data_IF_743552993579
#
_entry.id   IF_743552993579
#
_cell.length_a   1.000
_cell.length_b   1.000
_cell.length_c   1.000
_cell.angle_alpha   90.00
_cell.angle_beta   90.00
_cell.angle_gamma   90.00
#
_symmetry.space_group_name_H-M   'P 1'
#
loop_
_entity.id
_entity.type
_entity.pdbx_description
1 polymer ?
#
# COMPACT_ATOMS: atom_id res chain seq x y z
N UNK A 1 2.19 16.53 3.65
CA UNK A 1 1.29 15.61 3.66
C UNK A 1 0.27 16.03 4.49
N UNK A 2 -1.15 15.57 4.65
CA UNK A 2 -2.38 15.77 5.83
C UNK A 2 -2.65 14.65 6.76
N UNK A 3 -1.53 14.12 6.59
CA UNK A 3 -2.22 12.63 7.74
C UNK A 3 -2.21 13.18 9.13
N UNK A 4 -3.12 12.62 9.76
CA UNK A 4 -3.22 12.94 11.55
C UNK A 4 -2.14 13.33 12.17
N UNK A 5 -1.95 13.95 13.54
CA UNK A 5 -0.64 13.99 14.47
C UNK A 5 -0.33 12.60 15.03
N UNK A 6 1.23 12.49 14.78
CA UNK A 6 1.59 11.22 15.61
C UNK A 6 0.97 9.93 14.59
N UNK A 7 0.63 10.17 13.35
CA UNK A 7 0.29 9.00 12.01
C UNK A 7 1.35 8.01 12.13
N UNK A 8 1.41 6.60 12.42
CA UNK A 8 2.51 6.25 12.06
C UNK A 8 2.85 5.78 10.34
N UNK A 9 1.94 5.29 9.30
CA UNK A 9 2.73 5.65 8.25
C UNK A 9 3.37 6.56 7.23
N UNK A 10 3.04 8.02 7.35
CA UNK A 10 4.48 8.84 7.21
C UNK A 10 5.78 8.58 7.77
N UNK A 11 5.48 8.10 8.93
CA UNK A 11 7.68 7.89 9.55
C UNK A 11 7.93 6.43 8.61
N UNK A 12 6.77 5.55 8.75
CA UNK A 12 7.56 4.18 7.94
C UNK A 12 7.84 4.60 6.61
N UNK A 13 6.91 5.10 5.87
CA UNK A 13 6.92 5.83 4.38
C UNK A 13 8.73 6.79 4.36
N UNK A 14 9.08 7.69 5.04
CA UNK A 14 9.60 8.52 5.34
C UNK A 14 11.05 7.31 5.49
N UNK A 15 11.24 6.31 6.10
CA UNK A 15 11.91 5.43 6.90
C UNK A 15 12.61 4.44 5.32
N UNK A 16 11.61 4.04 4.79
CA UNK A 16 11.82 2.97 3.76
C UNK A 16 12.10 3.93 2.50
N UNK A 17 11.78 5.18 2.13
CA UNK A 17 12.11 6.12 1.19
C UNK A 17 14.08 6.40 1.28
N UNK A 18 14.32 6.98 2.90
CA UNK A 18 15.95 7.20 3.29
C UNK A 18 16.43 5.38 3.23
N UNK A 19 15.92 4.97 2.83
CA UNK A 19 16.96 3.26 3.24
C UNK A 19 17.37 3.06 1.75
N UNK A 20 17.02 3.63 0.64
CA UNK A 20 17.15 3.28 -0.97
C UNK A 20 18.36 4.44 -0.86
N UNK A 21 19.90 3.93 -1.69
CA UNK A 21 20.67 4.62 -2.19
C UNK A 21 20.33 4.86 -3.78
N UNK A 22 19.75 3.96 -4.58
CA UNK A 22 18.94 4.29 -5.67
C UNK A 22 17.52 5.29 -6.12
N UNK A 23 17.52 5.79 -6.83
CA UNK A 23 16.38 6.18 -7.63
C UNK A 23 14.92 5.11 -7.32
N UNK A 24 13.87 5.67 -6.75
CA UNK A 24 12.44 5.13 -6.84
C UNK A 24 11.68 5.56 -7.71
N UNK A 25 11.11 4.74 -8.10
CA UNK A 25 9.76 4.56 -8.88
C UNK A 25 8.39 4.12 -7.29
N UNK A 26 7.69 4.96 -7.11
CA UNK A 26 6.76 4.43 -5.66
C UNK A 26 5.07 4.41 -6.83
N UNK A 27 4.72 3.48 -6.11
CA UNK A 27 3.16 3.40 -6.65
C UNK A 27 2.24 3.05 -5.12
N UNK A 28 1.23 3.83 -4.84
CA UNK A 28 0.44 3.35 -3.89
C UNK A 28 -1.05 3.41 -4.42
N UNK A 29 -1.50 2.28 -3.29
CA UNK A 29 -2.98 2.41 -3.83
C UNK A 29 -4.11 3.03 -2.90
N UNK A 30 -5.15 3.18 -3.80
CA UNK A 30 -5.60 4.46 -3.02
C UNK A 30 -5.96 3.62 -1.38
N UNK A 31 -5.72 5.04 -0.47
CA UNK A 31 -6.03 4.78 0.96
C UNK A 31 -5.29 5.62 2.13
N UNK A 32 -5.23 5.90 2.93
CA UNK A 32 -5.22 7.39 3.59
C UNK A 32 -3.55 7.71 3.44
N UNK A 33 -2.63 6.90 2.70
CA UNK A 33 -1.38 7.21 2.45
C UNK A 33 -1.41 8.45 1.24
N UNK A 34 -2.20 7.67 0.00
CA UNK A 34 -2.67 7.71 -0.98
C UNK A 34 -2.86 9.70 -1.00
N UNK A 35 -4.52 9.23 -0.24
CA UNK A 35 -5.41 10.93 0.02
C UNK A 35 -4.49 11.86 0.85
N UNK A 36 -3.99 11.23 2.05
CA UNK A 36 -3.12 12.41 2.45
C UNK A 36 -1.93 13.23 2.37
N UNK A 37 -0.83 12.08 1.17
CA UNK A 37 0.20 12.62 0.89
C UNK A 37 -0.04 13.26 -0.95
N UNK A 38 -0.89 13.24 -1.42
CA UNK A 38 -1.42 13.89 -2.76
C UNK A 38 -2.08 14.95 -3.05
N UNK A 39 -2.47 15.02 -1.87
CA UNK A 39 -4.18 16.50 -1.92
C UNK A 39 -3.70 18.04 -2.88
N UNK A 40 -4.59 17.85 -4.11
CA UNK A 40 -4.37 18.48 -5.11
C UNK A 40 -4.18 20.28 -4.58
N UNK A 41 -3.53 20.75 -4.93
CA UNK A 41 -2.45 20.59 -6.18
C UNK A 41 -1.25 20.23 -5.75
N UNK A 42 -1.36 19.70 -3.94
CA UNK A 42 0.19 19.34 -3.77
C UNK A 42 0.52 17.86 -3.82
N UNK A 43 1.82 17.32 -3.40
CA UNK A 43 2.71 16.29 -3.12
C UNK A 43 3.86 16.28 -2.14
N UNK A 44 3.92 14.96 -1.59
CA UNK A 44 4.10 14.93 -0.46
C UNK A 44 5.93 14.10 -1.01
N UNK A 45 5.89 13.82 -2.84
CA UNK A 45 6.54 13.21 -2.70
C UNK A 45 7.96 13.54 -3.87
N UNK A 46 9.14 13.48 -3.63
CA UNK A 46 9.76 13.88 -4.30
C UNK A 46 10.77 13.06 -5.06
N UNK A 47 9.82 12.33 -5.39
CA UNK A 47 10.49 11.13 -6.06
C UNK A 47 8.77 10.84 -7.73
N UNK A 48 9.18 9.94 -8.91
CA UNK A 48 8.26 9.63 -9.77
C UNK A 48 6.95 8.76 -8.59
N UNK A 49 6.20 9.35 -8.69
CA UNK A 49 4.66 8.58 -7.85
C UNK A 49 3.62 8.23 -8.53
N UNK A 50 2.80 7.33 -8.56
CA UNK A 50 2.20 7.05 -9.38
C UNK A 50 0.59 6.53 -8.69
N UNK A 51 -0.30 7.37 -8.56
CA UNK A 51 -1.57 6.41 -8.04
C UNK A 51 -2.06 5.96 -8.89
N UNK A 52 -2.58 4.47 -8.34
CA UNK A 52 -3.27 3.91 -8.94
C UNK A 52 -4.94 3.05 -7.65
N UNK A 53 -5.59 2.51 -8.66
CA UNK A 53 -6.86 1.93 -8.35
C UNK A 53 -6.87 0.85 -7.00
N UNK A 54 -7.52 0.72 -6.34
CA UNK A 54 -7.44 0.46 -4.58
C UNK A 54 -6.76 -1.01 -4.99
N UNK A 55 -7.34 -1.70 -5.91
CA UNK A 55 -7.27 -3.12 -5.81
C UNK A 55 -6.00 -3.82 -6.39
N UNK A 56 -5.02 -2.44 -7.40
CA UNK A 56 -4.45 -3.03 -8.39
C UNK A 56 -2.75 -2.42 -8.10
N UNK A 57 -2.54 -1.77 -7.15
CA UNK A 57 -1.14 -1.43 -6.63
C UNK A 57 0.14 -2.27 -7.36
N UNK A 58 -0.11 -3.36 -6.85
CA UNK A 58 1.08 -4.54 -7.58
C UNK A 58 1.17 -5.11 -8.50
N UNK A 59 0.11 -5.06 -9.57
CA UNK A 59 -0.12 -5.24 -10.57
C UNK A 59 0.34 -3.55 -11.78
N UNK A 60 0.27 -2.34 -11.20
CA UNK A 60 0.66 -1.18 -11.58
C UNK A 60 2.38 -1.38 -11.83
N UNK A 61 2.64 -1.53 -10.68
CA UNK A 61 4.11 -1.08 -10.70
C UNK A 61 4.46 -2.28 -11.13
N UNK A 62 3.65 -3.39 -11.72
CA UNK A 62 4.73 -4.87 -12.55
C UNK A 62 4.79 -4.01 -13.80
N UNK A 63 3.96 -3.60 -14.18
CA UNK A 63 3.97 -2.60 -15.32
C UNK A 63 4.74 -1.70 -16.04
N UNK A 64 5.10 -1.12 -14.43
CA UNK A 64 6.48 0.10 -14.91
C UNK A 64 7.67 -0.95 -14.58
N UNK A 65 8.00 -1.87 -13.69
CA UNK A 65 9.05 -2.69 -13.94
C UNK A 65 9.44 -3.33 -14.93
N UNK A 66 8.39 -4.15 -16.04
CA UNK A 66 8.31 -4.56 -17.00
C UNK A 66 8.86 -3.58 -18.39
N UNK A 67 8.00 -2.39 -17.95
CA UNK A 67 8.65 -1.18 -19.30
C UNK A 67 10.35 -1.00 -18.90
N UNK A 68 10.85 -0.83 -17.66
CA UNK A 68 11.78 -0.87 -17.14
C UNK A 68 12.63 -1.44 -17.55
N UNK A 69 12.53 -3.07 -17.72
CA UNK A 69 13.06 -4.22 -18.27
C UNK A 69 13.08 -4.32 -19.69
N UNK A 70 11.96 -3.47 -20.87
CA UNK A 70 12.38 -3.61 -22.22
C UNK A 70 13.01 -2.55 -22.48
N UNK A 71 12.87 -1.26 -21.59
CA UNK A 71 13.99 -0.06 -21.77
C UNK A 71 15.30 -0.19 -21.39
N UNK A 72 15.50 -1.11 -20.85
CA UNK A 72 16.86 -1.26 -20.64
C UNK A 72 17.52 -2.20 -21.50
N UNK A 73 16.87 -3.10 -22.30
CA UNK A 73 16.95 -4.35 -22.97
C UNK A 73 17.32 -3.58 -24.47
N UNK A 74 16.56 -2.64 -24.53
CA UNK A 74 16.91 -1.73 -25.98
C UNK A 74 18.16 -0.70 -25.65
N UNK A 75 18.53 -0.54 -24.64
CA UNK A 75 19.77 0.51 -23.95
C UNK A 75 19.50 1.52 -24.03
N UNK A 76 18.12 1.86 -24.27
CA UNK A 76 17.46 3.22 -23.79
C UNK A 76 17.15 3.89 -22.09
N UNK A 77 18.00 2.85 -21.20
CA UNK A 77 18.04 3.12 -20.12
C UNK A 77 18.53 2.37 -19.38
N UNK A 78 19.93 2.61 -19.08
CA UNK A 78 21.00 1.80 -18.27
C UNK A 78 21.09 2.26 -16.63
N UNK A 79 20.22 2.89 -16.29
CA UNK A 79 20.60 3.64 -14.38
C UNK A 79 19.39 2.49 -13.82
N UNK A 80 20.20 2.47 -12.91
CA UNK A 80 19.30 1.77 -11.70
C UNK A 80 18.11 1.80 -10.78
N UNK A 81 17.48 0.92 -10.89
CA UNK A 81 15.58 1.86 -10.35
C UNK A 81 15.09 0.93 -9.49
N UNK A 82 14.91 1.25 -8.27
CA UNK A 82 14.11 0.02 -7.18
C UNK A 82 12.23 0.73 -7.31
N UNK A 83 11.83 -0.27 -7.27
CA UNK A 83 10.26 -0.16 -7.22
C UNK A 83 9.29 -0.57 -5.87
N UNK A 84 8.85 0.68 -5.51
CA UNK A 84 8.17 0.41 -4.25
C UNK A 84 6.80 0.76 -4.83
N UNK A 85 5.69 -0.50 -3.82
CA UNK A 85 4.29 -0.46 -4.19
C UNK A 85 3.75 -0.03 -2.35
N UNK A 86 3.27 0.48 -2.22
CA UNK A 86 2.59 0.47 -0.53
C UNK A 86 0.91 0.12 -0.57
N UNK A 87 0.42 -0.47 -0.17
CA UNK A 87 -1.01 -0.28 -0.15
C UNK A 87 -1.30 -0.54 1.66
N UNK A 88 -2.26 0.22 1.98
CA UNK A 88 -2.71 -0.31 3.52
C UNK A 88 -3.26 -1.56 3.31
N UNK A 89 -3.63 -2.11 5.01
CA UNK A 89 -3.99 -3.33 4.72
C UNK A 89 -5.59 -4.09 4.26
N UNK A 90 -6.18 -3.37 4.16
CA UNK A 90 -7.89 -3.27 3.12
C UNK A 90 -7.32 -3.54 1.50
N UNK A 91 -6.01 -2.73 1.05
CA UNK A 91 -5.18 -2.85 -0.30
C UNK A 91 -4.40 -3.96 -0.46
N UNK A 92 -4.35 -4.78 0.35
CA UNK A 92 -3.05 -5.77 0.46
C UNK A 92 -4.37 -7.25 1.24
N UNK A 93 -4.85 -7.19 2.36
CA UNK A 93 -5.74 -8.80 2.62
C UNK A 93 -6.40 -8.65 2.25
N UNK A 94 -7.36 -7.86 0.90
CA UNK A 94 -8.45 -7.98 0.42
C UNK A 94 -8.49 -8.01 -0.69
N UNK A 95 -9.40 -6.66 -0.65
CA UNK A 95 -9.25 -6.18 -2.31
C UNK A 95 -8.00 -6.41 -3.27
N UNK A 96 -6.97 -6.10 -3.21
CA UNK A 96 -5.48 -6.22 -3.87
C UNK A 96 -5.02 -7.21 -3.39
N UNK A 97 -5.43 -8.29 -2.99
CA UNK A 97 -4.49 -9.22 -2.77
C UNK A 97 -3.99 -9.88 -4.22
N UNK A 98 -5.29 -10.54 -4.60
CA UNK A 98 -5.19 -11.07 -5.99
C UNK A 98 -4.17 -10.16 -6.88
N UNK A 99 -3.82 -9.14 -6.64
CA UNK A 99 -3.30 -8.61 -7.94
C UNK A 99 -1.71 -8.85 -6.85
N UNK A 100 -1.36 -8.16 -5.60
CA UNK A 100 -0.37 -9.01 -4.96
C UNK A 100 0.10 -10.31 -5.38
N UNK A 101 -0.67 -11.26 -4.95
CA UNK A 101 -0.48 -12.24 -5.39
C UNK A 101 0.09 -12.80 -7.23
N UNK A 102 -0.73 -12.08 -7.68
CA UNK A 102 0.08 -12.57 -9.43
C UNK A 102 1.27 -11.63 -9.47
N UNK A 103 1.60 -10.77 -8.77
CA UNK A 103 3.04 -10.01 -9.15
C UNK A 103 3.97 -10.90 -8.35
N UNK A 104 3.88 -11.15 -7.69
CA UNK A 104 4.37 -12.49 -6.94
C UNK A 104 4.82 -13.50 -7.73
N UNK A 105 3.76 -14.01 -7.83
CA UNK A 105 4.07 -15.53 -9.01
C UNK A 105 4.92 -15.15 -10.06
N UNK A 106 4.94 -13.79 -10.79
CA UNK A 106 5.47 -13.31 -11.88
C UNK A 106 7.16 -13.28 -11.86
N UNK A 107 7.21 -12.66 -10.60
CA UNK A 107 8.81 -12.92 -10.23
C UNK A 107 9.16 -11.64 -10.34
N UNK A 108 8.44 -10.28 -10.17
CA UNK A 108 8.60 -9.19 -10.72
C UNK A 108 9.70 -8.42 -9.59
N UNK A 109 10.29 -7.85 -9.81
CA UNK A 109 11.37 -7.34 -9.21
C UNK A 109 11.24 -6.31 -8.26
N UNK A 110 10.51 -6.03 -7.56
CA UNK A 110 9.67 -4.83 -6.53
C UNK A 110 9.66 -5.60 -5.17
N UNK A 111 10.11 -3.89 -4.09
CA UNK A 111 9.32 -4.74 -2.67
C UNK A 111 7.88 -3.93 -2.98
N UNK A 112 6.47 -4.70 -2.06
CA UNK A 112 5.60 -4.23 -1.86
C UNK A 112 5.44 -4.23 -0.23
N UNK A 113 4.87 -3.09 0.05
CA UNK A 113 4.99 -2.96 1.73
C UNK A 113 3.32 -2.72 2.07
N UNK A 114 2.88 -3.54 2.63
CA UNK A 114 1.38 -3.53 3.81
C UNK A 114 1.83 -2.65 4.63
N UNK A 115 1.51 -1.52 4.83
CA UNK A 115 1.18 -0.31 5.95
C UNK A 115 0.02 -0.69 6.95
N UNK A 116 0.13 -1.65 7.87
CA UNK A 116 -1.08 -2.52 8.64
C UNK A 116 -1.57 -1.38 9.65
N UNK A 117 -2.92 -0.62 9.66
CA UNK A 117 -2.98 -0.03 10.77
C UNK A 117 -4.56 -1.12 11.24
N UNK A 118 -4.82 -1.99 11.17
CA UNK A 118 -5.62 -2.99 11.26
C UNK A 118 -7.27 -2.16 11.24
N UNK A 119 -7.71 -1.56 10.00
CA UNK A 119 -8.78 -0.72 9.49
C UNK A 119 -8.75 -0.32 7.95
N UNK A 120 -10.11 -0.47 7.33
CA UNK A 120 -9.64 0.78 6.40
C UNK A 120 -9.96 2.23 6.71
N UNK A 121 -9.05 2.74 7.46
CA UNK A 121 -9.49 3.99 8.31
C UNK A 121 -9.44 5.56 7.57
N UNK A 122 -9.22 5.23 6.14
CA UNK A 122 -9.72 6.69 5.78
C UNK A 122 -10.89 6.44 5.11
N UNK A 123 -11.70 5.76 5.00
CA UNK A 123 -13.13 5.68 5.06
C UNK A 123 -13.77 5.47 5.64
N UNK A 124 -13.39 5.92 7.21
CA UNK A 124 -13.82 5.89 8.46
C UNK A 124 -13.46 4.88 9.27
N UNK A 125 -12.82 4.44 9.24
CA UNK A 125 -12.57 3.47 10.22
C UNK A 125 -13.50 2.36 10.28
N UNK A 126 -13.37 1.56 8.66
CA UNK A 126 -13.94 0.13 8.51
C UNK A 126 -13.36 -1.46 9.02
N UNK A 127 -14.42 -2.32 9.18
CA UNK A 127 -13.64 -3.29 9.28
C UNK A 127 -12.35 -3.90 8.01
N UNK A 128 -11.64 -4.55 7.95
CA UNK A 128 -10.62 -5.55 7.62
C UNK A 128 -10.40 -6.82 7.65
N UNK A 129 -9.47 -7.39 7.07
CA UNK A 129 -8.97 -9.00 7.27
C UNK A 129 -8.17 -8.90 8.32
N UNK A 130 -7.43 -7.34 8.22
CA UNK A 130 -5.95 -7.30 9.34
C UNK A 130 -6.83 -6.85 10.81
N UNK A 131 -8.03 -6.62 10.87
CA UNK A 131 -8.48 -5.91 11.81
C UNK A 131 -8.30 -7.26 13.22
N UNK A 132 -8.30 -6.79 14.29
CA UNK A 132 -8.17 -7.31 15.38
C UNK A 132 -9.65 -8.24 16.05
N UNK A 133 -9.53 -9.86 16.60
CA UNK A 133 -10.99 -10.52 16.67
C UNK A 133 -11.04 -9.44 17.78
N UNK A 134 -12.97 -8.92 18.00
CA UNK A 134 -13.56 -7.94 19.07
C UNK A 134 -13.09 -6.38 18.91
N UNK A 135 -12.28 -6.21 18.02
CA UNK A 135 -12.23 -4.68 17.71
C UNK A 135 -13.48 -4.39 17.29
N UNK A 136 -13.53 -2.86 17.83
CA UNK A 136 -14.55 -2.11 17.48
C UNK A 136 -14.13 -1.33 16.22
N UNK A 137 -15.14 -1.21 14.80
CA UNK A 137 -15.10 -0.24 13.29
C UNK A 137 -16.41 -0.17 13.44
N UNK A 138 -16.79 1.24 12.27
CA UNK A 138 -17.97 1.37 12.14
C UNK A 138 -19.18 0.27 11.20
N UNK A 139 -18.47 -0.53 10.74
CA UNK A 139 -18.69 -2.01 10.69
C UNK A 139 -18.99 -3.00 11.15
N UNK A 140 -18.51 -3.14 12.33
CA UNK A 140 -18.30 -4.52 13.48
C UNK A 140 -17.95 -3.31 14.66
N UNK A 141 -19.28 -2.44 15.20
CA UNK A 141 -19.31 -1.93 16.29
C UNK A 141 -19.54 -2.62 17.51
N UNK A 142 -19.07 -2.48 18.60
CA UNK A 142 -18.92 -3.46 19.37
C UNK A 142 -20.17 -2.88 20.62
N UNK A 143 -21.12 -3.79 21.42
CA UNK A 143 -22.13 -3.00 22.10
C UNK A 143 -22.94 -4.24 22.70
N UNK A 144 -23.79 -4.22 23.51
CA UNK A 144 -24.77 -5.54 24.37
C UNK A 144 -25.24 -6.81 23.34
N UNK A 145 -25.00 -6.59 22.09
CA UNK A 145 -25.73 -7.77 20.80
C UNK A 145 -24.68 -7.76 19.94
N UNK A 146 -23.29 -7.14 20.14
CA UNK A 146 -22.29 -7.38 19.39
C UNK A 146 -20.63 -7.09 19.68
N UNK A 147 -19.95 -8.26 19.39
CA UNK A 147 -18.68 -8.52 20.26
C UNK A 147 -17.90 -7.56 19.49
N UNK A 148 -18.15 -7.28 18.49
CA UNK A 148 -17.13 -6.53 17.21
C UNK A 148 -16.92 -7.17 16.66
N UNK A 149 -15.37 -7.19 15.62
CA UNK A 149 -15.18 -8.10 14.43
C UNK A 149 -15.14 -9.91 15.36
N UNK A 150 -16.04 -10.42 14.42
CA UNK A 150 -16.01 -12.25 15.11
C UNK A 150 -14.36 -13.31 14.60
N UNK A 151 -13.96 -12.65 13.40
CA UNK A 151 -13.41 -13.14 12.70
C UNK A 151 -11.98 -13.13 13.44
N UNK A 152 -10.81 -14.30 13.44
CA UNK A 152 -9.61 -13.96 13.84
C UNK A 152 -9.04 -13.01 12.91
N UNK A 153 -7.87 -12.52 13.07
CA UNK A 153 -7.51 -11.26 12.00
C UNK A 153 -6.74 -12.68 10.84
N UNK A 154 -6.77 -12.21 9.60
CA UNK A 154 -6.24 -13.16 8.68
C UNK A 154 -4.49 -12.72 9.17
N UNK A 155 -4.19 -14.21 8.38
CA UNK A 155 -2.39 -14.61 8.87
C UNK A 155 -2.21 -13.95 6.87
N UNK A 156 -1.36 -12.59 6.82
CA UNK A 156 -1.17 -13.02 5.23
C UNK A 156 0.08 -13.39 5.12
N UNK A 157 0.72 -13.91 5.95
CA UNK A 157 2.30 -14.16 5.79
C UNK A 157 2.60 -15.20 5.99
N UNK A 158 2.11 -16.42 7.46
CA UNK A 158 1.41 -17.69 7.43
C UNK A 158 0.51 -18.30 8.43
#
# INVERSE_FOLDING_TARGET
HRACSGCGFPILTRLVMRASDDPVVVCSATGCLEVTSTIYPYTSWKTPFIHCAFENAAATLSGVEAAYRSLTRQGRLQRKINFIAFGGDGGTYDIGLQSLSGAMERGHRMLYICYDNGAYANTGIQRSSATPRGAHTTTTPTGKKSTGKIQPRKDLTM
#
